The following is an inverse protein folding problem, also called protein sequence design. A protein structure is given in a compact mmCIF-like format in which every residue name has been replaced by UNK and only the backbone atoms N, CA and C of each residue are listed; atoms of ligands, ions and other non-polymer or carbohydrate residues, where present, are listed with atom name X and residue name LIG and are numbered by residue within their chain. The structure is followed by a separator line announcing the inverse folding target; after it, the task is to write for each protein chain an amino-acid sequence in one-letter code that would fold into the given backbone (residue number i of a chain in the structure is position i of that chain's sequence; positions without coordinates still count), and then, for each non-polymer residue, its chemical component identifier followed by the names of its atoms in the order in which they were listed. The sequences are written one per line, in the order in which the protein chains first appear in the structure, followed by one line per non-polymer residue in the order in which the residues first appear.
data_IF_748370648210
#
_entry.id   IF_748370648210
#
_cell.length_a   1.000
_cell.length_b   1.000
_cell.length_c   1.000
_cell.angle_alpha   90.00
_cell.angle_beta   90.00
_cell.angle_gamma   90.00
#
_symmetry.space_group_name_H-M   'P 1'
#
loop_
_entity.id
_entity.type
_entity.pdbx_description
1 polymer ?
#
# COMPACT_ATOMS: atom_id res chain seq x y z
N UNK A 1 27.09 -34.19 -0.75
CA UNK A 1 28.21 -32.97 -0.55
C UNK A 1 27.74 -32.08 0.20
N UNK A 2 26.65 -31.65 0.14
CA UNK A 2 25.61 -30.59 0.88
C UNK A 2 25.86 -31.00 3.03
N UNK A 3 25.51 -32.57 3.16
CA UNK A 3 25.55 -33.14 4.37
C UNK A 3 27.20 -33.13 5.09
N UNK A 4 28.32 -32.21 4.30
CA UNK A 4 29.34 -32.18 5.17
C UNK A 4 29.61 -31.21 5.67
N UNK A 5 28.44 -30.08 5.09
CA UNK A 5 28.32 -28.80 5.75
C UNK A 5 28.12 -28.51 7.12
N UNK A 6 28.61 -27.34 7.82
CA UNK A 6 28.42 -27.01 9.06
C UNK A 6 26.64 -26.69 9.42
N UNK A 7 26.11 -26.58 10.26
CA UNK A 7 25.03 -26.52 10.11
C UNK A 7 24.25 -24.38 10.00
N UNK A 8 25.57 -23.82 10.60
CA UNK A 8 25.45 -22.49 9.92
C UNK A 8 25.35 -22.29 8.90
N UNK A 9 26.22 -23.04 7.75
CA UNK A 9 26.36 -22.28 6.22
C UNK A 9 25.52 -23.15 5.68
N UNK A 10 24.62 -24.32 6.21
CA UNK A 10 23.33 -24.72 5.60
C UNK A 10 21.81 -23.75 5.92
N UNK A 11 21.84 -22.95 7.09
CA UNK A 11 21.05 -22.00 7.17
C UNK A 11 21.13 -21.03 6.63
N UNK A 12 22.57 -20.63 6.20
CA UNK A 12 22.96 -19.22 5.34
C UNK A 12 22.36 -19.34 4.12
N UNK A 13 22.93 -21.19 3.28
CA UNK A 13 22.08 -21.19 2.26
C UNK A 13 20.94 -21.62 1.80
N UNK A 14 19.85 -21.81 3.13
CA UNK A 14 18.40 -21.94 3.06
C UNK A 14 18.04 -20.23 2.95
N UNK A 15 18.55 -19.50 3.52
CA UNK A 15 17.92 -17.75 3.65
C UNK A 15 18.68 -17.26 2.39
N UNK A 16 19.16 -17.51 1.18
CA UNK A 16 19.31 -17.22 -0.01
C UNK A 16 18.19 -18.18 -0.89
N UNK A 17 17.39 -19.03 -0.34
CA UNK A 17 16.32 -19.38 -0.89
C UNK A 17 15.22 -18.58 -1.27
N UNK A 18 14.46 -18.04 -2.36
CA UNK A 18 13.75 -17.29 -2.29
C UNK A 18 12.67 -17.49 -2.31
N UNK A 19 12.16 -18.65 -1.99
CA UNK A 19 11.17 -19.50 -2.05
C UNK A 19 10.85 -20.45 -0.56
N UNK A 20 9.40 -20.07 -0.40
CA UNK A 20 9.44 -21.15 0.91
C UNK A 20 9.20 -22.49 0.68
N UNK A 21 8.99 -22.33 -0.66
CA UNK A 21 9.06 -24.12 -1.15
C UNK A 21 10.13 -24.96 -1.34
N UNK A 22 11.32 -24.27 -1.35
CA UNK A 22 12.14 -25.02 -1.93
C UNK A 22 13.53 -24.91 -0.46
N UNK A 23 12.91 -24.06 0.63
CA UNK A 23 13.39 -24.09 1.57
C UNK A 23 13.19 -25.36 2.36
N UNK A 24 11.54 -25.42 2.45
CA UNK A 24 10.68 -27.10 2.55
C UNK A 24 11.18 -27.83 2.02
N UNK A 25 11.69 -28.22 0.74
CA UNK A 25 12.06 -29.40 -0.40
C UNK A 25 13.49 -29.44 0.19
N UNK A 26 14.22 -28.33 0.55
CA UNK A 26 15.77 -28.95 1.06
C UNK A 26 15.94 -29.10 2.40
N UNK A 27 14.90 -28.95 3.67
CA UNK A 27 14.44 -29.45 4.54
C UNK A 27 14.39 -31.39 5.00
N UNK A 28 13.83 -31.24 3.63
CA UNK A 28 12.74 -32.62 3.28
C UNK A 28 13.63 -33.64 2.94
N UNK A 29 15.05 -32.96 2.41
CA UNK A 29 16.28 -34.13 1.82
C UNK A 29 17.01 -35.05 2.57
N UNK A 30 17.01 -34.90 3.86
CA UNK A 30 17.07 -35.62 5.14
C UNK A 30 16.76 -35.20 6.70
N UNK A 31 16.98 -36.30 7.59
CA UNK A 31 17.00 -36.25 8.97
C UNK A 31 17.20 -34.86 9.34
N UNK A 32 18.71 -34.80 9.09
CA UNK A 32 19.82 -33.74 9.50
C UNK A 32 19.00 -32.30 8.74
N UNK A 33 18.76 -32.29 8.05
CA UNK A 33 18.37 -31.26 7.20
C UNK A 33 17.28 -30.60 7.91
N UNK A 34 16.41 -31.88 7.90
CA UNK A 34 15.25 -31.74 8.47
C UNK A 34 14.76 -30.93 9.96
N UNK A 35 15.96 -31.68 10.79
CA UNK A 35 16.10 -30.54 12.20
C UNK A 35 16.39 -29.85 12.28
N UNK A 36 17.20 -28.91 11.04
CA UNK A 36 18.02 -28.00 11.54
C UNK A 36 17.19 -26.80 10.98
N UNK A 37 16.42 -27.23 9.63
CA UNK A 37 15.99 -26.14 8.44
C UNK A 37 14.51 -25.96 9.05
N UNK A 38 13.57 -27.18 9.34
CA UNK A 38 11.87 -27.22 9.64
C UNK A 38 12.25 -25.72 10.48
N UNK A 39 12.18 -25.20 11.69
CA UNK A 39 12.78 -24.20 12.62
C UNK A 39 12.56 -23.16 11.89
N UNK A 40 12.95 -22.88 10.91
CA UNK A 40 13.71 -22.01 9.66
C UNK A 40 12.53 -21.87 8.66
N UNK A 41 11.64 -22.74 8.10
CA UNK A 41 10.74 -22.90 7.34
C UNK A 41 9.86 -22.58 8.43
N UNK A 42 9.51 -22.13 9.26
CA UNK A 42 8.09 -22.04 10.44
C UNK A 42 8.40 -20.09 10.72
N UNK A 43 9.51 -20.00 10.10
CA UNK A 43 10.13 -18.33 10.92
C UNK A 43 8.60 -17.31 9.57
N UNK A 44 8.80 -17.72 8.56
CA UNK A 44 7.96 -16.67 7.59
C UNK A 44 6.82 -18.24 6.35
N UNK A 45 5.92 -18.07 6.78
CA UNK A 45 5.13 -18.89 6.25
C UNK A 45 4.26 -18.27 4.76
N UNK A 46 4.77 -18.57 4.09
CA UNK A 46 4.07 -17.82 2.36
C UNK A 46 2.33 -18.70 2.14
N UNK A 47 1.60 -18.71 2.25
CA UNK A 47 0.78 -19.03 1.66
C UNK A 47 -0.63 -18.63 0.67
N UNK A 48 0.28 -17.74 -0.20
CA UNK A 48 -0.63 -17.47 -1.30
C UNK A 48 0.02 -18.35 -2.29
N UNK A 49 0.77 -19.02 -2.84
CA UNK A 49 1.44 -18.95 -3.99
C UNK A 49 0.42 -21.05 -3.75
N UNK A 50 0.02 -21.54 -2.68
CA UNK A 50 -0.39 -22.68 -2.69
C UNK A 50 -2.45 -22.87 -2.30
N UNK A 51 -2.82 -21.99 -3.08
CA UNK A 51 -4.22 -21.70 -2.60
C UNK A 51 -5.05 -23.47 -2.79
N UNK A 52 -3.88 -24.38 -3.02
CA UNK A 52 -4.47 -25.68 -2.90
C UNK A 52 -3.70 -26.41 -2.17
N UNK A 53 -4.58 -26.83 -0.28
CA UNK A 53 -3.65 -27.06 0.58
C UNK A 53 -4.85 -27.53 1.73
N UNK A 54 -4.05 -27.66 2.59
CA UNK A 54 -4.71 -27.82 3.99
C UNK A 54 -4.47 -26.85 5.32
N UNK A 55 -5.16 -25.57 5.09
CA UNK A 55 -5.15 -25.12 6.21
C UNK A 55 -5.49 -25.23 7.75
N UNK A 56 -6.06 -26.50 7.66
CA UNK A 56 -6.51 -26.90 8.66
C UNK A 56 -5.91 -28.24 9.37
N UNK A 57 -4.60 -28.36 8.05
CA UNK A 57 -3.55 -29.61 8.56
C UNK A 57 -2.13 -28.64 9.22
N UNK A 58 -2.37 -27.46 8.88
CA UNK A 58 -0.61 -26.81 9.33
C UNK A 58 -1.60 -26.31 10.74
N UNK A 59 -2.88 -25.72 11.19
CA UNK A 59 -3.50 -25.61 12.23
C UNK A 59 -3.21 -26.91 13.08
N UNK A 60 -3.54 -28.02 13.00
CA UNK A 60 -3.18 -29.25 13.72
C UNK A 60 -2.03 -29.19 14.14
N UNK A 61 -0.71 -29.10 12.79
CA UNK A 61 0.40 -29.26 13.16
C UNK A 61 0.98 -28.61 13.77
N UNK A 62 0.16 -26.94 14.13
CA UNK A 62 1.13 -25.89 15.15
C UNK A 62 0.60 -26.16 16.33
N UNK A 63 -1.12 -26.52 16.83
CA UNK A 63 -1.65 -26.75 17.84
C UNK A 63 -0.69 -28.00 18.60
N UNK A 64 -0.23 -29.16 17.56
CA UNK A 64 0.33 -30.14 18.07
C UNK A 64 1.81 -29.89 18.61
N UNK A 65 2.58 -28.54 17.78
CA UNK A 65 4.01 -28.36 18.15
C UNK A 65 3.91 -26.74 18.21
N UNK A 66 3.83 -26.31 19.59
CA UNK A 66 3.29 -24.50 19.84
C UNK A 66 5.24 -24.25 19.42
N UNK A 67 6.23 -24.85 19.91
CA UNK A 67 7.35 -24.31 19.63
C UNK A 67 7.54 -23.87 18.20
N UNK A 68 7.09 -24.46 17.29
CA UNK A 68 7.38 -24.04 15.97
C UNK A 68 6.52 -22.89 15.54
N UNK A 69 4.73 -22.93 16.49
CA UNK A 69 3.70 -21.92 16.61
C UNK A 69 4.55 -20.23 16.75
N UNK A 70 5.16 -20.70 17.62
CA UNK A 70 6.47 -19.27 18.51
C UNK A 70 7.12 -19.23 17.85
N UNK A 71 7.65 -19.46 16.65
CA UNK A 71 8.69 -19.60 15.55
C UNK A 71 8.30 -18.70 14.71
N UNK A 72 6.76 -18.29 14.76
CA UNK A 72 6.14 -17.53 13.43
C UNK A 72 6.74 -16.49 13.38
N UNK A 73 7.26 -15.68 12.34
CA UNK A 73 7.04 -13.81 12.61
C UNK A 73 6.42 -13.30 11.44
N UNK A 74 6.64 -14.08 10.29
CA UNK A 74 5.85 -13.15 9.15
C UNK A 74 4.79 -14.54 8.71
N UNK A 75 3.28 -13.65 8.24
CA UNK A 75 2.43 -14.77 7.47
C UNK A 75 1.78 -14.18 6.62
N UNK A 76 1.56 -14.61 5.49
CA UNK A 76 0.73 -14.65 3.92
C UNK A 76 0.06 -15.30 3.70
N UNK A 77 -1.68 -15.33 3.58
CA UNK A 77 -2.86 -15.66 3.58
C UNK A 77 -3.44 -15.50 1.88
N UNK A 78 -3.88 -16.46 1.48
CA UNK A 78 -4.35 -16.06 0.39
C UNK A 78 -5.70 -16.40 0.44
N UNK A 79 -6.91 -15.38 -0.15
CA UNK A 79 -8.16 -15.66 -0.15
C UNK A 79 -8.95 -17.34 -1.04
N UNK A 80 -9.53 -17.52 -0.96
CA UNK A 80 -10.59 -19.04 -1.27
C UNK A 80 -9.10 -20.39 -1.46
N UNK A 81 -9.03 -20.52 -0.40
CA UNK A 81 -8.18 -21.64 -0.06
C UNK A 81 -9.22 -22.88 -0.25
N UNK A 82 -9.15 -23.95 -0.96
CA UNK A 82 -9.86 -24.84 -1.20
C UNK A 82 -9.31 -26.13 -0.87
N UNK A 83 -10.05 -27.36 0.26
CA UNK A 83 -9.70 -28.32 0.58
C UNK A 83 -9.60 -29.29 -0.61
N UNK A 84 -8.43 -29.43 -0.83
CA UNK A 84 -8.27 -30.71 -1.95
C UNK A 84 -8.43 -32.15 -1.67
N UNK A 85 -8.48 -32.20 -0.34
CA UNK A 85 -8.80 -33.59 -0.14
C UNK A 85 -9.85 -33.80 1.36
N UNK A 86 -10.62 -32.98 1.44
CA UNK A 86 -11.08 -32.90 3.02
C UNK A 86 -10.93 -31.58 4.01
N UNK A 87 -11.23 -32.06 4.77
CA UNK A 87 -11.16 -30.96 5.82
C UNK A 87 -10.64 -31.95 6.77
N UNK A 88 -8.77 -32.02 7.38
CA UNK A 88 -8.85 -32.52 8.80
C UNK A 88 -9.62 -31.89 9.74
N UNK A 89 -10.69 -32.40 10.37
CA UNK A 89 -11.00 -31.80 11.89
C UNK A 89 -11.22 -32.57 13.05
N UNK A 90 -10.13 -32.37 13.84
CA UNK A 90 -10.04 -33.34 14.89
C UNK A 90 -10.79 -32.51 16.37
N UNK A 91 -12.17 -32.49 16.51
CA UNK A 91 -13.05 -31.56 16.99
C UNK A 91 -12.33 -31.26 18.48
N UNK A 92 -11.79 -31.92 19.23
CA UNK A 92 -10.71 -31.84 20.57
C UNK A 92 -9.66 -30.46 20.39
N UNK A 93 -8.83 -30.82 18.73
CA UNK A 93 -7.98 -29.71 19.28
C UNK A 93 -8.42 -28.34 18.46
N UNK A 94 -9.38 -28.97 17.27
CA UNK A 94 -9.95 -27.46 17.01
C UNK A 94 -11.09 -26.34 18.27
N UNK A 95 -11.54 -27.20 18.69
CA UNK A 95 -12.02 -26.69 19.62
C UNK A 95 -11.54 -26.08 20.46
N UNK A 96 -10.72 -26.68 21.24
CA UNK A 96 -9.59 -25.69 22.11
C UNK A 96 -8.88 -24.25 22.04
N UNK A 97 -8.36 -24.75 20.58
CA UNK A 97 -7.71 -23.47 19.65
C UNK A 97 -8.47 -22.44 19.45
N UNK A 98 -10.27 -22.45 18.93
CA UNK A 98 -10.94 -22.08 18.78
C UNK A 98 -11.95 -21.11 20.43
N UNK A 99 -11.84 -22.06 21.53
CA UNK A 99 -12.19 -21.61 22.57
C UNK A 99 -11.40 -20.41 23.14
N UNK A 100 -10.41 -20.30 22.42
CA UNK A 100 -9.07 -19.79 23.08
C UNK A 100 -8.83 -18.52 22.00
N UNK A 101 -9.11 -18.76 20.57
CA UNK A 101 -9.36 -17.30 19.51
C UNK A 101 -10.56 -16.83 19.73
N UNK A 102 -11.65 -17.19 20.58
CA UNK A 102 -12.66 -16.23 20.72
C UNK A 102 -12.80 -15.59 22.31
N UNK A 103 -12.13 -16.27 22.91
CA UNK A 103 -12.15 -15.95 24.29
C UNK A 103 -13.24 -15.85 25.42
N UNK A 104 -14.20 -16.91 24.61
CA UNK A 104 -15.62 -17.33 25.42
C UNK A 104 -15.87 -18.36 25.11
N UNK A 105 -16.76 -18.68 26.46
CA UNK A 105 -17.07 -19.97 27.06
C UNK A 105 -18.76 -20.00 26.20
N UNK A 106 -18.98 -19.44 24.89
CA UNK A 106 -20.15 -18.99 24.43
C UNK A 106 -20.72 -19.95 23.58
N UNK A 107 -21.19 -21.80 23.83
CA UNK A 107 -21.89 -22.76 23.51
C UNK A 107 -22.24 -22.29 21.81
N UNK A 108 -23.14 -21.34 21.80
CA UNK A 108 -23.74 -20.92 20.66
C UNK A 108 -22.73 -20.31 19.36
N UNK A 109 -21.80 -19.26 20.04
CA UNK A 109 -20.66 -18.95 19.05
C UNK A 109 -19.93 -20.04 18.57
N UNK A 110 -19.58 -20.86 19.37
CA UNK A 110 -18.84 -21.97 19.62
C UNK A 110 -19.04 -23.27 18.39
N UNK A 111 -20.61 -23.13 18.54
CA UNK A 111 -20.83 -24.38 18.02
C UNK A 111 -21.68 -23.44 15.86
N UNK A 112 -21.81 -22.12 16.17
CA UNK A 112 -21.42 -21.73 14.98
C UNK A 112 -20.34 -21.89 13.97
N UNK A 113 -19.34 -21.54 14.94
CA UNK A 113 -17.49 -21.59 14.13
C UNK A 113 -17.41 -22.91 13.90
N UNK A 114 -18.06 -23.59 14.68
CA UNK A 114 -17.46 -25.43 14.51
C UNK A 114 -18.56 -25.51 12.92
N UNK A 115 -19.64 -25.31 12.69
CA UNK A 115 -20.16 -25.34 11.71
C UNK A 115 -19.39 -24.72 9.99
N UNK A 116 -19.30 -23.49 10.71
CA UNK A 116 -18.30 -23.10 9.55
C UNK A 116 -17.00 -23.19 9.01
N UNK A 117 -16.06 -24.20 10.18
CA UNK A 117 -15.19 -24.80 9.70
C UNK A 117 -15.24 -26.06 9.11
N UNK A 118 -16.29 -26.98 9.53
CA UNK A 118 -16.87 -27.76 8.26
C UNK A 118 -17.04 -27.92 7.40
N UNK A 119 -17.83 -26.24 6.66
CA UNK A 119 -18.10 -26.24 5.15
C UNK A 119 -16.97 -25.76 4.68
N UNK A 120 -17.23 -26.34 3.34
CA UNK A 120 -15.98 -26.71 2.77
C UNK A 120 -15.66 -25.45 1.89
N UNK A 121 -16.87 -24.44 1.95
CA UNK A 121 -17.06 -23.23 0.72
C UNK A 121 -16.71 -22.14 1.54
N UNK A 122 -16.45 -22.01 2.62
CA UNK A 122 -15.91 -21.10 3.82
C UNK A 122 -14.64 -21.44 4.31
N UNK A 123 -13.49 -20.80 3.76
CA UNK A 123 -12.05 -21.17 4.66
C UNK A 123 -11.38 -20.02 5.31
N UNK A 124 -12.29 -19.12 5.51
CA UNK A 124 -11.77 -17.85 6.68
C UNK A 124 -11.85 -18.21 7.75
N UNK A 125 -12.59 -18.66 8.53
CA UNK A 125 -12.89 -19.51 9.44
C UNK A 125 -11.29 -20.19 10.05
N UNK A 126 -10.72 -20.96 9.07
CA UNK A 126 -9.68 -21.40 8.98
C UNK A 126 -8.21 -20.39 10.14
N UNK A 127 -8.14 -19.66 8.99
CA UNK A 127 -7.16 -18.12 8.95
C UNK A 127 -7.14 -18.01 10.39
N UNK A 128 -8.55 -17.31 11.00
CA UNK A 128 -8.69 -17.05 12.41
C UNK A 128 -7.89 -18.24 13.61
N UNK A 129 -8.10 -19.53 13.24
CA UNK A 129 -7.41 -20.84 14.28
C UNK A 129 -6.03 -20.42 13.97
N UNK A 130 -5.51 -20.47 12.59
CA UNK A 130 -4.32 -20.16 12.33
C UNK A 130 -3.59 -18.81 12.81
N UNK A 131 -3.89 -17.76 12.87
CA UNK A 131 -3.94 -16.65 13.57
C UNK A 131 -3.84 -16.80 15.27
N UNK A 132 -4.48 -17.64 15.68
CA UNK A 132 -5.12 -17.56 17.40
C UNK A 132 -3.63 -18.19 17.81
N UNK A 133 -3.12 -19.28 16.92
CA UNK A 133 -1.91 -20.21 17.37
C UNK A 133 -0.38 -19.05 17.14
N UNK A 134 -0.71 -18.32 16.70
CA UNK A 134 0.62 -17.72 16.36
C UNK A 134 0.89 -16.56 16.91
N UNK A 135 1.65 -16.63 18.28
CA UNK A 135 1.86 -15.00 19.46
C UNK A 135 2.60 -14.59 18.93
N UNK A 136 3.72 -14.99 17.93
CA UNK A 136 4.65 -14.11 17.23
C UNK A 136 4.86 -13.40 16.01
N UNK A 137 3.58 -13.26 15.51
CA UNK A 137 3.69 -12.45 14.08
C UNK A 137 3.65 -10.71 14.00
N UNK A 138 5.15 -10.82 13.61
CA UNK A 138 4.81 -9.19 13.38
C UNK A 138 4.68 -8.50 12.11
N UNK A 139 4.93 -9.50 11.35
CA UNK A 139 4.32 -9.14 9.41
C UNK A 139 3.09 -9.93 9.49
N UNK A 140 1.79 -9.56 8.60
CA UNK A 140 0.88 -10.20 8.60
C UNK A 140 0.38 -10.03 7.16
N UNK A 141 0.16 -10.37 5.73
CA UNK A 141 -0.61 -10.38 4.78
C UNK A 141 -1.91 -10.86 4.35
N UNK A 142 -2.89 -10.72 3.84
CA UNK A 142 -4.18 -10.94 3.77
C UNK A 142 -4.80 -10.94 2.60
N UNK A 143 -4.93 -11.60 1.61
CA UNK A 143 -5.74 -11.39 0.60
C UNK A 143 -7.34 -11.94 1.16
N UNK A 144 -8.22 -10.42 0.85
CA UNK A 144 -9.40 -10.76 1.21
C UNK A 144 -10.12 -11.02 -0.46
N UNK A 145 -11.39 -12.11 -0.65
CA UNK A 145 -12.19 -12.73 -1.53
C UNK A 145 -13.39 -12.38 -0.99
N UNK A 146 -14.50 -11.95 -1.66
CA UNK A 146 -16.15 -11.59 -1.61
C UNK A 146 -16.32 -12.50 -0.34
N UNK A 147 -15.91 -13.62 0.19
CA UNK A 147 -16.69 -14.57 0.37
C UNK A 147 -15.73 -15.14 2.08
N UNK A 148 -16.45 -14.10 3.45
CA UNK A 148 -16.62 -14.39 4.69
C UNK A 148 -15.52 -13.42 5.17
N UNK A 149 -16.39 -12.24 5.88
CA UNK A 149 -15.38 -11.35 6.84
C UNK A 149 -14.82 -11.52 8.08
N UNK A 150 -14.49 -12.98 8.43
CA UNK A 150 -14.56 -13.72 9.77
C UNK A 150 -12.87 -13.32 10.52
N UNK A 151 -12.10 -13.13 9.34
CA UNK A 151 -10.80 -12.94 9.67
C UNK A 151 -10.67 -11.67 10.26
N UNK A 152 -11.05 -10.79 9.41
CA UNK A 152 -11.46 -8.98 9.51
C UNK A 152 -12.20 -8.78 10.91
N UNK A 153 -13.49 -9.07 10.84
CA UNK A 153 -14.20 -9.18 12.23
C UNK A 153 -13.11 -9.67 13.29
N UNK A 154 -12.98 -10.54 13.55
CA UNK A 154 -11.96 -11.11 15.03
C UNK A 154 -10.79 -10.57 14.67
N UNK A 155 -10.27 -10.23 13.93
CA UNK A 155 -8.88 -8.76 14.02
C UNK A 155 -9.81 -7.92 14.92
N UNK A 156 -11.09 -6.93 13.92
CA UNK A 156 -11.29 -6.17 14.88
C UNK A 156 -11.92 -6.19 16.33
N UNK A 157 -12.62 -7.45 16.50
CA UNK A 157 -13.04 -7.55 17.37
C UNK A 157 -11.54 -7.94 18.86
N UNK A 158 -10.28 -8.40 18.26
CA UNK A 158 -8.97 -8.82 19.33
C UNK A 158 -8.84 -7.09 19.82
N UNK A 159 -8.36 -6.34 18.56
CA UNK A 159 -7.97 -4.95 18.09
C UNK A 159 -8.95 -4.26 19.54
N UNK A 160 -10.15 -4.56 19.69
CA UNK A 160 -11.47 -3.84 20.48
C UNK A 160 -11.19 -4.33 21.68
N UNK A 161 -11.42 -5.28 22.54
CA UNK A 161 -10.83 -5.74 23.81
C UNK A 161 -9.75 -5.45 24.77
N UNK A 162 -8.61 -4.82 23.94
CA UNK A 162 -7.67 -3.69 24.41
C UNK A 162 -6.04 -4.95 25.09
N UNK A 163 -6.00 -4.18 25.85
CA UNK A 163 -4.31 -5.33 25.99
C UNK A 163 -4.82 -6.77 26.55
N UNK A 164 -5.89 -6.85 27.05
CA UNK A 164 -6.20 -8.19 27.50
C UNK A 164 -5.93 -9.76 26.70
N UNK A 165 -6.09 -9.11 25.31
CA UNK A 165 -5.70 -10.27 24.55
C UNK A 165 -4.52 -10.15 24.13
N UNK A 166 -3.49 -11.21 24.44
CA UNK A 166 -2.08 -11.40 24.07
C UNK A 166 -1.71 -11.70 22.49
N UNK A 167 -3.01 -12.18 22.06
CA UNK A 167 -3.08 -12.42 20.03
C UNK A 167 -3.08 -11.32 19.12
N UNK A 168 -1.96 -11.34 18.73
CA UNK A 168 -1.66 -10.63 17.94
C UNK A 168 -0.62 -9.36 18.39
N UNK A 169 -0.45 -9.08 19.48
CA UNK A 169 0.23 -8.06 20.51
C UNK A 169 1.50 -7.84 19.65
N UNK A 170 2.33 -8.15 19.13
CA UNK A 170 3.68 -8.36 18.57
C UNK A 170 3.20 -8.13 16.82
N UNK A 171 1.70 -7.85 15.97
CA UNK A 171 1.61 -7.57 14.81
C UNK A 171 2.01 -5.71 14.78
N UNK A 172 2.98 -5.58 13.70
CA UNK A 172 3.35 -4.42 13.48
C UNK A 172 3.32 -3.78 12.37
N UNK A 173 2.88 -4.67 11.19
CA UNK A 173 3.18 -5.04 9.89
C UNK A 173 1.20 -5.24 9.20
N UNK A 174 0.24 -4.41 9.00
CA UNK A 174 -0.69 -5.41 8.22
C UNK A 174 -0.79 -4.71 7.10
N UNK A 175 -0.64 -6.00 6.18
CA UNK A 175 -0.97 -5.65 3.90
C UNK A 175 -1.96 -6.42 3.75
N UNK A 176 -3.36 -5.90 3.63
CA UNK A 176 -4.90 -6.33 2.83
C UNK A 176 -4.61 -6.28 1.40
N UNK A 177 -4.87 -7.19 0.56
CA UNK A 177 -5.45 -7.15 -0.63
C UNK A 177 -6.66 -7.34 -0.69
N UNK A 178 -7.56 -6.64 -1.52
CA UNK A 178 -9.03 -6.85 -1.75
C UNK A 178 -9.07 -6.92 -3.36
N UNK A 179 -7.86 -6.42 -3.89
CA UNK A 179 -7.95 -7.14 -5.22
C UNK A 179 -9.27 -7.84 -6.14
N UNK A 180 -9.62 -9.42 -5.18
CA UNK A 180 -10.70 -10.15 -5.69
C UNK A 180 -11.98 -9.74 -4.81
N UNK A 181 -12.17 -8.74 -4.12
CA UNK A 181 -13.31 -8.43 -4.00
C UNK A 181 -14.21 -6.88 -5.40
N UNK A 182 -15.06 -7.02 -5.70
CA UNK A 182 -15.99 -6.53 -6.05
C UNK A 182 -16.10 -4.89 -6.01
N UNK A 183 -15.62 -3.89 -6.59
CA UNK A 183 -15.21 -2.66 -5.58
C UNK A 183 -14.48 -2.23 -4.78
N UNK A 184 -13.93 -3.00 -3.98
CA UNK A 184 -12.60 -3.01 -3.24
C UNK A 184 -13.71 -2.93 -1.58
N UNK A 185 -13.07 -2.69 -0.59
CA UNK A 185 -13.41 -3.17 0.60
C UNK A 185 -13.55 -1.76 0.99
N UNK A 186 -14.95 -0.97 1.97
CA UNK A 186 -14.20 -0.01 2.49
C UNK A 186 -13.42 -0.05 3.79
N UNK A 187 -13.12 1.33 4.14
CA UNK A 187 -11.65 1.37 5.36
C UNK A 187 -12.11 1.24 6.72
N UNK A 188 -14.05 1.38 7.08
CA UNK A 188 -14.48 1.39 7.66
C UNK A 188 -13.89 -0.44 8.67
N UNK A 189 -14.11 -1.30 7.42
CA UNK A 189 -13.87 -2.66 8.44
C UNK A 189 -11.88 -2.46 9.12
N UNK A 190 -11.20 -1.98 8.87
CA UNK A 190 -9.64 -1.26 9.39
C UNK A 190 -9.67 -0.56 10.34
N UNK A 191 -10.45 0.26 10.18
CA UNK A 191 -10.52 1.11 11.47
C UNK A 191 -10.28 0.70 12.45
N UNK A 192 -11.32 -0.64 13.43
CA UNK A 192 -10.91 -1.22 14.09
C UNK A 192 -9.70 -2.05 14.89
N UNK A 193 -9.36 -2.66 13.55
CA UNK A 193 -7.39 -3.03 13.76
C UNK A 193 -6.45 -2.17 14.21
N UNK A 194 -6.69 -0.62 13.81
CA UNK A 194 -5.49 0.06 14.32
C UNK A 194 -5.36 0.42 15.54
N UNK A 195 -6.29 -0.19 16.39
CA UNK A 195 -6.23 0.14 17.91
C UNK A 195 -5.36 -1.07 18.29
N UNK A 196 -4.40 -1.69 18.05
CA UNK A 196 -3.67 -3.46 18.33
C UNK A 196 -2.48 -2.14 18.37
N UNK A 197 -2.10 -2.13 19.81
CA UNK A 197 -0.60 -1.57 20.63
C UNK A 197 0.51 -1.46 19.78
N UNK A 198 1.24 -2.27 19.21
CA UNK A 198 2.31 -2.54 18.05
C UNK A 198 1.96 -2.25 16.52
N UNK A 199 0.92 -2.20 16.04
CA UNK A 199 0.49 -1.69 14.77
C UNK A 199 1.63 -0.43 14.34
N UNK A 200 2.34 -0.85 13.61
CA UNK A 200 2.87 0.47 12.77
C UNK A 200 2.71 0.93 11.54
N UNK A 201 2.51 -0.04 10.53
CA UNK A 201 2.54 0.00 9.07
C UNK A 201 1.03 -0.48 8.71
N UNK A 202 0.08 -0.17 8.11
CA UNK A 202 -1.38 -0.47 7.26
C UNK A 202 -0.90 -0.14 5.77
N UNK A 203 -0.86 -1.26 4.51
CA UNK A 203 -0.84 -1.35 3.69
C UNK A 203 -1.97 -2.13 2.92
N UNK A 204 -2.66 -0.89 2.31
CA UNK A 204 -3.95 -1.61 1.79
C UNK A 204 -3.36 -1.84 0.26
N UNK A 205 -4.42 -2.40 -0.71
CA UNK A 205 -5.02 -2.76 -2.21
C UNK A 205 -6.67 -2.54 -2.19
N UNK A 206 -6.83 -2.11 -3.03
CA UNK A 206 -8.64 -1.94 -3.36
C UNK A 206 -9.31 -1.66 -2.23
N UNK A 207 -8.66 -0.43 -1.16
CA UNK A 207 -9.47 0.16 -0.08
C UNK A 207 -10.50 1.21 -0.72
N UNK A 208 -11.82 1.34 -0.45
CA UNK A 208 -12.37 2.16 -0.43
C UNK A 208 -13.04 3.00 0.40
N UNK A 209 -13.34 4.29 0.13
CA UNK A 209 -14.17 5.10 1.69
C UNK A 209 -15.07 6.33 1.09
N UNK A 210 -16.29 6.16 1.41
CA UNK A 210 -17.63 6.60 0.83
C UNK A 210 -18.87 5.41 0.81
N UNK A 211 -19.90 5.41 0.62
CA UNK A 211 -21.03 4.94 0.82
C UNK A 211 -20.81 4.32 -0.71
N UNK A 212 -21.81 2.98 -0.10
CA UNK A 212 -22.30 2.08 -1.71
C UNK A 212 -23.70 2.47 -2.20
N UNK A 213 -24.48 3.07 -1.38
CA UNK A 213 -26.02 3.48 -1.61
C UNK A 213 -25.92 5.09 -2.17
N UNK A 214 -27.09 5.14 -3.03
CA UNK A 214 -27.34 6.40 -3.68
C UNK A 214 -27.91 7.64 -2.70
N UNK A 215 -28.08 7.19 -1.51
CA UNK A 215 -28.23 8.10 -0.46
C UNK A 215 -26.82 8.58 0.29
N UNK A 216 -26.00 7.46 0.59
CA UNK A 216 -24.53 7.62 0.99
C UNK A 216 -23.83 8.67 -0.48
N UNK A 217 -24.50 8.52 -1.85
CA UNK A 217 -23.77 9.00 -3.41
C UNK A 217 -23.60 10.40 -2.26
N UNK A 218 -25.08 10.82 -2.13
CA UNK A 218 -25.59 12.20 -1.92
C UNK A 218 -24.94 12.96 -0.84
N UNK A 219 -24.69 11.79 0.28
CA UNK A 219 -23.56 12.59 1.65
C UNK A 219 -22.68 13.00 1.30
N UNK A 220 -21.97 12.11 0.33
CA UNK A 220 -20.39 11.86 -0.15
C UNK A 220 -20.11 13.09 -0.88
N UNK A 221 -21.08 13.42 -2.07
CA UNK A 221 -20.90 14.53 -2.49
C UNK A 221 -21.06 16.33 -1.89
N UNK A 222 -21.73 16.14 -0.96
CA UNK A 222 -22.10 17.10 0.20
C UNK A 222 -20.44 17.04 1.04
N UNK A 223 -20.16 15.94 1.13
CA UNK A 223 -18.79 16.25 2.45
C UNK A 223 -17.58 17.42 2.14
N UNK A 224 -17.92 17.99 3.24
CA UNK A 224 -16.95 19.30 3.82
C UNK A 224 -15.80 18.32 4.68
N UNK A 225 -14.69 18.33 3.82
CA UNK A 225 -13.24 17.81 4.73
C UNK A 225 -12.95 18.87 6.14
N UNK A 226 -13.33 20.46 5.84
CA UNK A 226 -12.98 21.20 5.99
C UNK A 226 -13.98 21.36 7.63
N UNK A 227 -15.21 20.77 7.82
CA UNK A 227 -15.90 20.67 8.97
C UNK A 227 -15.95 19.53 9.80
N UNK A 228 -15.49 18.67 8.91
CA UNK A 228 -15.34 17.27 9.33
C UNK A 228 -14.36 17.03 10.20
N UNK A 229 -15.14 16.08 11.84
CA UNK A 229 -14.48 15.69 12.71
C UNK A 229 -14.68 14.63 13.19
N UNK A 230 -13.68 13.25 12.72
CA UNK A 230 -13.64 12.33 12.96
C UNK A 230 -14.10 11.51 14.50
N UNK A 231 -14.84 11.21 14.87
CA UNK A 231 -15.30 10.85 16.17
C UNK A 231 -14.36 10.17 17.23
N UNK A 232 -12.99 9.34 16.64
CA UNK A 232 -12.08 9.09 17.24
C UNK A 232 -10.89 9.85 16.74
N UNK A 233 -9.94 10.51 17.11
CA UNK A 233 -8.76 10.94 16.50
C UNK A 233 -7.83 10.56 17.02
N UNK A 234 -6.79 10.29 16.49
CA UNK A 234 -5.16 9.99 17.62
C UNK A 234 -5.20 9.05 18.27
N UNK A 235 -6.28 8.15 18.11
CA UNK A 235 -5.85 6.42 18.86
C UNK A 235 -5.24 5.26 18.61
N UNK A 236 -4.53 5.82 17.76
CA UNK A 236 -3.90 4.59 16.28
C UNK A 236 -2.01 4.58 16.81
N UNK A 237 -1.32 3.93 16.94
CA UNK A 237 -0.04 3.85 17.29
C UNK A 237 1.11 3.74 15.47
N UNK A 238 -0.53 3.68 14.36
CA UNK A 238 0.32 3.87 12.93
C UNK A 238 0.65 5.08 12.47
N UNK A 239 2.29 5.03 11.89
CA UNK A 239 2.80 5.58 11.75
C UNK A 239 2.96 5.92 9.84
N UNK A 240 2.95 4.38 9.37
CA UNK A 240 3.10 4.31 7.51
C UNK A 240 1.69 3.78 7.30
N UNK A 241 0.87 4.56 6.29
CA UNK A 241 -0.04 4.32 5.46
C UNK A 241 0.04 4.11 4.09
N UNK A 242 -0.22 3.37 2.82
CA UNK A 242 -0.13 3.12 1.76
C UNK A 242 -1.45 2.29 1.24
N UNK A 243 -2.07 3.14 0.62
CA UNK A 243 -2.48 2.83 -0.29
C UNK A 243 -3.00 2.76 -1.76
N UNK A 244 -3.00 1.60 -2.40
CA UNK A 244 -2.46 1.17 -4.29
C UNK A 244 -4.28 0.84 -4.39
N UNK A 245 -4.26 1.36 -5.80
CA UNK A 245 -5.68 1.42 -6.61
C UNK A 245 -6.52 1.21 -5.71
N UNK A 246 -6.81 2.37 -5.17
CA UNK A 246 -7.76 2.68 -3.94
C UNK A 246 -8.35 3.54 -4.47
N UNK A 247 -9.77 3.86 -3.64
CA UNK A 247 -10.31 4.96 -4.12
C UNK A 247 -11.24 5.82 -2.77
N UNK A 248 -11.35 7.03 -3.17
CA UNK A 248 -11.91 7.69 -1.86
C UNK A 248 -12.44 8.90 -2.01
N UNK A 249 -14.06 9.01 -1.64
CA UNK A 249 -14.70 10.26 -1.63
C UNK A 249 -14.61 10.80 -0.54
N UNK A 250 -14.23 10.93 0.32
CA UNK A 250 -14.34 11.59 2.21
C UNK A 250 -12.67 11.64 2.17
N UNK A 251 -11.74 11.62 0.91
CA UNK A 251 -10.58 11.92 1.45
C UNK A 251 -9.61 10.97 2.44
N UNK A 252 -10.39 9.35 2.70
CA UNK A 252 -9.66 8.92 3.91
C UNK A 252 -9.77 9.51 5.21
N UNK A 253 -10.45 10.67 5.22
CA UNK A 253 -10.29 11.26 6.87
C UNK A 253 -10.63 10.81 7.92
N UNK A 254 -11.34 9.53 8.48
CA UNK A 254 -10.72 8.82 9.50
C UNK A 254 -9.76 8.15 9.73
N UNK A 255 -9.28 7.47 8.68
CA UNK A 255 -8.27 6.79 8.38
C UNK A 255 -6.81 7.65 8.33
N UNK A 256 -6.59 8.44 7.78
CA UNK A 256 -5.91 9.57 8.39
C UNK A 256 -5.82 10.33 9.80
N UNK A 257 -7.07 9.97 10.07
CA UNK A 257 -7.36 10.89 11.57
C UNK A 257 -7.30 9.76 12.62
N UNK A 258 -7.22 8.77 12.26
CA UNK A 258 -6.66 7.27 13.45
C UNK A 258 -5.39 7.29 14.06
N UNK A 259 -4.45 7.75 13.50
CA UNK A 259 -2.78 7.87 13.65
C UNK A 259 -3.03 9.11 14.54
N UNK A 260 -1.68 8.76 15.87
CA UNK A 260 -1.60 9.57 16.23
C UNK A 260 -0.41 10.58 15.86
N UNK A 261 0.22 10.24 14.77
CA UNK A 261 1.57 10.73 15.11
C UNK A 261 1.83 10.54 13.29
N UNK A 262 0.78 10.67 12.04
CA UNK A 262 1.72 9.62 10.64
C UNK A 262 2.80 10.57 10.68
N UNK A 263 3.61 9.54 10.04
CA UNK A 263 4.77 10.43 9.15
C UNK A 263 5.05 9.72 7.47
N UNK A 264 4.21 8.75 7.27
CA UNK A 264 4.24 8.34 5.77
C UNK A 264 3.05 8.05 5.67
N UNK A 265 2.35 8.98 4.21
CA UNK A 265 0.89 8.61 3.64
C UNK A 265 1.17 8.92 1.98
N UNK A 266 0.95 7.14 1.74
CA UNK A 266 1.14 7.33 0.02
C UNK A 266 0.07 6.38 -0.09
N UNK A 267 -0.61 7.28 -0.95
CA UNK A 267 -2.32 6.97 -1.82
C UNK A 267 -2.04 7.20 -3.79
N UNK A 268 -2.24 5.92 -4.20
CA UNK A 268 -2.47 6.08 -5.44
C UNK A 268 -3.79 5.50 -5.80
N UNK A 269 -4.39 6.38 -6.20
CA UNK A 269 -5.97 6.30 -7.33
C UNK A 269 -6.14 5.52 -7.89
N UNK A 270 -7.18 5.03 -8.17
CA UNK A 270 -7.14 3.85 -9.06
C UNK A 270 -9.10 4.38 -9.46
N UNK A 271 -9.62 4.21 -10.61
CA UNK A 271 -11.46 4.12 -10.33
C UNK A 271 -12.03 3.18 -9.88
N UNK A 272 -12.90 3.42 -9.78
CA UNK A 272 -13.39 2.54 -9.16
C UNK A 272 -14.53 1.88 -9.89
N UNK A 273 -13.75 0.25 -10.15
CA UNK A 273 -14.83 -0.22 -11.41
C UNK A 273 -16.21 -0.70 -11.45
N UNK A 274 -16.91 -0.88 -10.07
CA UNK A 274 -17.99 -0.54 -9.65
C UNK A 274 -19.01 0.07 -9.87
N UNK A 275 -18.45 1.18 -10.57
CA UNK A 275 -19.57 2.26 -10.52
C UNK A 275 -19.22 2.73 -11.81
N UNK A 276 -20.49 3.33 -12.36
CA UNK A 276 -20.09 3.97 -13.95
C UNK A 276 -20.37 5.34 -13.94
N UNK A 277 -19.85 6.15 -12.82
CA UNK A 277 -19.86 7.29 -12.68
C UNK A 277 -18.28 7.70 -12.50
N UNK A 278 -17.45 8.45 -13.26
CA UNK A 278 -15.89 9.11 -13.05
C UNK A 278 -15.82 9.87 -11.93
N UNK A 279 -15.44 9.02 -11.20
CA UNK A 279 -14.94 9.22 -9.17
C UNK A 279 -13.60 9.31 -9.29
N UNK A 280 -13.65 10.27 -9.94
CA UNK A 280 -11.98 11.47 -9.50
C UNK A 280 -11.77 11.53 -8.76
N UNK A 281 -10.27 11.66 -8.52
CA UNK A 281 -9.65 11.49 -6.99
C UNK A 281 -10.15 13.16 -6.63
N UNK A 282 -11.00 13.80 -5.48
CA UNK A 282 -11.33 14.73 -4.86
C UNK A 282 -10.10 15.19 -3.80
N UNK A 283 -9.15 15.84 -4.54
CA UNK A 283 -7.38 16.24 -3.96
C UNK A 283 -7.80 17.03 -2.62
N UNK A 284 -9.09 17.92 -3.35
CA UNK A 284 -8.52 19.21 -1.86
C UNK A 284 -9.01 18.56 -0.12
N UNK A 285 -9.86 17.51 -0.40
CA UNK A 285 -10.29 16.26 1.02
C UNK A 285 -9.58 16.06 1.73
N UNK A 286 -8.32 15.60 0.95
CA UNK A 286 -7.10 15.18 2.17
C UNK A 286 -6.31 16.35 2.77
N UNK A 287 -6.49 17.41 2.48
CA UNK A 287 -5.64 18.12 2.78
C UNK A 287 -6.16 18.62 4.53
N UNK A 288 -7.35 18.76 5.02
CA UNK A 288 -7.62 19.01 6.69
C UNK A 288 -7.42 17.43 7.14
N UNK A 289 -7.75 16.36 6.79
CA UNK A 289 -6.86 15.39 7.62
C UNK A 289 -5.62 14.96 7.80
N UNK A 290 -4.75 15.63 6.77
CA UNK A 290 -3.10 15.80 6.63
C UNK A 290 -2.55 16.86 7.71
N UNK A 291 -3.79 17.87 7.50
CA UNK A 291 -3.10 19.27 8.59
C UNK A 291 -2.50 18.60 10.36
N UNK A 292 -2.96 17.82 10.76
CA UNK A 292 -3.50 17.41 11.95
C UNK A 292 -1.62 16.95 11.88
N UNK A 293 -1.13 16.31 10.93
CA UNK A 293 0.15 15.42 11.17
C UNK A 293 1.02 16.70 10.70
N UNK A 294 1.38 17.80 10.52
CA UNK A 294 2.13 18.66 10.45
C UNK A 294 3.60 18.96 11.09
N UNK A 295 3.93 18.14 12.08
CA UNK A 295 4.71 17.85 13.10
C UNK A 295 5.35 16.41 12.65
N UNK A 296 4.83 16.25 11.79
CA UNK A 296 5.29 14.72 12.02
C UNK A 296 5.09 13.74 10.26
N UNK A 297 4.24 14.33 9.72
CA UNK A 297 4.55 13.48 8.28
C UNK A 297 6.13 14.19 7.79
N UNK A 298 6.37 13.32 7.42
CA UNK A 298 7.57 13.06 6.51
C UNK A 298 7.91 13.05 4.81
N UNK A 299 7.23 12.22 4.44
CA UNK A 299 6.60 11.59 3.29
C UNK A 299 5.47 11.43 3.26
N UNK A 300 3.89 12.33 1.70
CA UNK A 300 3.34 12.33 0.90
C UNK A 300 3.40 12.28 -0.22
N UNK A 301 2.45 11.11 -0.87
CA UNK A 301 2.22 11.19 -2.31
C UNK A 301 1.05 10.62 -2.28
N UNK A 302 0.03 11.50 -2.91
CA UNK A 302 -1.04 11.39 -4.03
C UNK A 302 -1.05 11.72 -5.17
N UNK A 303 -1.48 10.37 -5.81
CA UNK A 303 -1.25 10.10 -7.40
C UNK A 303 -2.45 9.22 -7.99
N UNK A 304 -2.42 9.31 -9.57
CA UNK A 304 -3.13 8.25 -9.88
C UNK A 304 -2.58 6.99 -10.42
N UNK A 305 -2.97 6.02 -10.34
CA UNK A 305 -2.05 4.78 -11.12
C UNK A 305 -2.18 4.63 -12.49
N UNK A 306 -2.63 5.91 -12.92
CA UNK A 306 -2.28 5.88 -14.05
C UNK A 306 -0.81 6.48 -14.65
N UNK A 307 -1.07 7.36 -13.97
CA UNK A 307 0.52 8.23 -13.93
C UNK A 307 1.94 7.25 -13.86
N UNK A 308 1.44 5.72 -13.52
CA UNK A 308 2.84 5.07 -13.64
C UNK A 308 2.85 4.09 -14.80
N UNK A 309 1.83 4.43 -15.51
CA UNK A 309 1.97 3.63 -17.12
C UNK A 309 1.85 4.50 -18.21
N UNK A 310 2.34 4.10 -19.08
CA UNK A 310 2.18 5.12 -20.10
C UNK A 310 1.16 4.82 -21.39
N UNK A 311 1.06 3.51 -21.06
CA UNK A 311 -0.63 3.08 -21.94
C UNK A 311 -1.74 3.65 -21.47
N UNK A 312 -1.73 3.99 -20.61
CA UNK A 312 -2.79 4.23 -19.15
C UNK A 312 -3.28 5.43 -18.66
N UNK A 313 -1.83 6.52 -19.12
CA UNK A 313 -1.28 7.66 -18.69
C UNK A 313 -2.34 8.76 -19.03
N UNK A 314 -3.36 9.25 -18.07
CA UNK A 314 -4.63 10.31 -18.41
C UNK A 314 -3.77 11.22 -17.51
N UNK A 315 -3.83 12.59 -17.67
CA UNK A 315 -3.60 13.73 -17.04
C UNK A 315 -5.26 14.44 -16.54
N UNK A 316 -5.41 14.42 -14.81
CA UNK A 316 -7.05 14.55 -14.82
C UNK A 316 -7.05 16.01 -13.88
N UNK A 317 -7.52 16.65 -14.31
CA UNK A 317 -8.34 18.26 -13.78
C UNK A 317 -8.53 18.12 -11.95
N UNK A 318 -7.50 17.54 -11.37
CA UNK A 318 -7.43 17.62 -9.36
C UNK A 318 -7.51 19.17 -9.35
N UNK A 319 -8.22 19.24 -8.13
CA UNK A 319 -8.34 20.31 -7.26
C UNK A 319 -7.66 20.72 -6.53
N UNK A 320 -7.09 22.07 -6.50
CA UNK A 320 -5.77 22.35 -5.64
C UNK A 320 -5.76 21.56 -3.88
N UNK A 321 -4.95 21.31 -3.89
CA UNK A 321 -5.15 20.29 -2.21
C UNK A 321 -4.87 21.63 -0.98
N UNK A 322 -3.95 22.25 -1.35
CA UNK A 322 -3.70 23.49 -0.07
C UNK A 322 -2.26 23.89 0.00
N UNK A 323 -2.57 24.45 0.68
CA UNK A 323 -0.42 24.87 1.29
C UNK A 323 0.30 23.81 2.48
N UNK A 324 1.75 22.91 1.84
CA UNK A 324 2.21 22.48 2.57
C UNK A 324 3.24 23.45 3.36
N UNK A 325 3.36 24.75 3.44
CA UNK A 325 4.43 25.59 3.92
C UNK A 325 4.58 25.03 5.53
N UNK A 326 3.37 24.56 6.39
CA UNK A 326 3.31 24.44 7.67
C UNK A 326 3.55 22.97 8.35
N UNK A 327 3.85 22.17 6.88
CA UNK A 327 4.66 20.86 7.32
C UNK A 327 6.13 20.98 7.76
N UNK A 328 6.37 21.48 9.04
CA UNK A 328 7.70 21.82 9.24
C UNK A 328 8.78 20.38 9.51
N UNK A 329 8.49 19.04 8.94
CA UNK A 329 9.22 17.74 8.82
C UNK A 329 9.18 17.31 7.48
N UNK A 330 8.19 17.66 6.85
CA UNK A 330 7.99 17.00 5.52
C UNK A 330 9.24 17.44 4.41
N UNK A 331 10.06 16.22 4.35
CA UNK A 331 10.96 15.56 3.25
C UNK A 331 10.93 15.29 1.96
N UNK A 332 9.59 14.40 1.76
CA UNK A 332 9.39 13.80 0.27
C UNK A 332 7.71 14.27 0.15
N UNK A 333 7.47 15.20 -0.75
CA UNK A 333 6.30 15.42 -1.79
C UNK A 333 6.18 15.25 -3.07
N UNK A 334 4.94 14.06 -3.40
CA UNK A 334 4.92 13.46 -4.60
C UNK A 334 2.81 14.02 -4.99
N UNK A 335 3.21 14.79 -5.53
CA UNK A 335 1.61 15.20 -6.15
C UNK A 335 1.60 15.23 -8.02
N UNK A 336 0.17 15.54 -8.65
CA UNK A 336 0.26 15.78 -9.84
C UNK A 336 0.19 17.19 -9.51
N UNK A 337 1.20 18.19 -11.30
CA UNK A 337 0.68 19.30 -10.94
C UNK A 337 -0.69 20.12 -11.26
N UNK A 338 -1.34 19.18 -11.32
CA UNK A 338 -3.19 20.41 -10.86
C UNK A 338 -3.29 20.61 -8.94
N UNK A 339 -2.70 19.41 -8.83
CA UNK A 339 -3.22 19.12 -7.14
C UNK A 339 -2.14 20.42 -6.71
N UNK A 340 -0.82 20.89 -7.11
CA UNK A 340 0.07 21.55 -5.70
C UNK A 340 -0.21 23.19 -6.15
N UNK A 341 -0.68 23.62 -7.26
CA UNK A 341 -0.81 24.96 -7.85
C UNK A 341 -2.22 24.99 -8.58
N UNK A 342 -2.95 26.13 -8.11
CA UNK A 342 -4.14 26.66 -7.62
C UNK A 342 -4.06 27.28 -9.42
N UNK A 343 -4.39 26.40 -10.32
CA UNK A 343 -4.88 26.95 -11.86
C UNK A 343 -5.56 27.65 -11.63
N UNK A 344 -5.94 28.56 -12.83
CA UNK A 344 -7.20 29.81 -13.31
C UNK A 344 -7.60 28.99 -14.36
N UNK A 345 -8.12 28.45 -14.04
CA UNK A 345 -9.12 27.66 -15.47
C UNK A 345 -9.20 28.10 -16.67
N UNK A 346 -9.24 29.50 -16.70
CA UNK A 346 -9.08 30.64 -17.95
C UNK A 346 -8.17 31.29 -18.40
N UNK A 347 -7.04 31.13 -17.60
CA UNK A 347 -5.48 31.84 -17.96
C UNK A 347 -4.62 31.07 -17.12
N UNK A 348 -4.12 30.16 -17.85
CA UNK A 348 -3.03 29.15 -17.46
C UNK A 348 -2.03 29.50 -16.85
N UNK A 349 -1.62 30.00 -15.89
CA UNK A 349 -1.51 30.77 -14.52
C UNK A 349 -2.13 30.60 -13.22
N UNK A 350 -0.94 30.25 -12.28
CA UNK A 350 -1.37 30.07 -10.79
C UNK A 350 -1.95 31.05 -10.20
N UNK A 351 -2.83 31.03 -9.18
CA UNK A 351 -3.08 31.94 -7.76
C UNK A 351 -2.26 31.52 -6.92
N UNK A 352 -1.29 30.95 -6.44
CA UNK A 352 -0.33 30.77 -5.69
C UNK A 352 1.04 30.40 -6.68
N UNK A 353 1.87 30.39 -5.63
CA UNK A 353 3.25 30.18 -6.25
C UNK A 353 4.38 28.73 -5.28
N UNK A 354 5.09 28.10 -5.87
CA UNK A 354 6.10 27.63 -4.82
C UNK A 354 6.20 27.89 -3.93
N UNK A 355 6.53 28.53 -4.00
CA UNK A 355 7.74 29.79 -2.76
C UNK A 355 6.40 30.19 -1.80
N UNK A 356 5.30 29.61 -1.74
CA UNK A 356 4.05 30.02 -0.67
C UNK A 356 3.42 28.74 -0.26
N UNK A 357 3.72 27.66 -0.58
CA UNK A 357 3.03 26.49 -0.34
C UNK A 357 4.15 25.30 0.10
N UNK A 358 5.82 25.39 -0.68
CA UNK A 358 6.33 24.42 -0.31
C UNK A 358 6.85 24.30 1.29
N UNK A 359 6.99 23.54 1.96
CA UNK A 359 7.32 23.41 3.10
C UNK A 359 9.53 23.56 2.99
N UNK A 360 9.86 24.26 3.94
CA UNK A 360 11.13 24.36 4.28
C UNK A 360 11.82 23.35 4.50
N UNK A 361 11.43 22.33 5.07
CA UNK A 361 12.31 20.83 5.16
C UNK A 361 12.26 19.65 3.51
N UNK A 362 11.54 20.43 3.12
CA UNK A 362 11.50 19.43 1.41
C UNK A 362 12.64 19.39 1.14
N UNK A 363 13.00 17.89 0.81
CA UNK A 363 14.26 17.13 -0.25
C UNK A 363 14.33 16.90 -1.42
N UNK A 364 12.73 16.62 -1.40
CA UNK A 364 12.79 15.87 -2.40
C UNK A 364 10.79 16.04 -3.08
N UNK A 365 11.05 16.93 -4.12
CA UNK A 365 9.72 17.24 -5.20
C UNK A 365 9.67 15.89 -5.81
N UNK A 366 8.29 15.26 -6.26
CA UNK A 366 8.25 14.73 -7.58
C UNK A 366 6.63 15.12 -8.16
N UNK A 367 7.11 16.17 -9.48
CA UNK A 367 5.49 15.88 -9.92
C UNK A 367 5.14 15.27 -10.94
N UNK A 368 3.96 14.71 -11.11
CA UNK A 368 3.30 13.91 -11.85
C UNK A 368 2.39 14.48 -12.67
N UNK A 369 1.75 14.15 -14.04
CA UNK A 369 0.34 14.79 -14.92
C UNK A 369 1.08 16.20 -15.22
N UNK A 370 2.08 16.40 -15.50
CA UNK A 370 2.57 18.00 -16.38
C UNK A 370 1.85 17.91 -17.82
N UNK A 371 1.59 19.22 -17.72
CA UNK A 371 0.82 18.86 -19.35
C UNK A 371 1.50 20.04 -20.40
N UNK A 372 1.45 20.04 -21.45
CA UNK A 372 1.72 21.42 -22.10
C UNK A 372 1.71 22.75 -21.69
N UNK A 373 0.45 22.85 -21.72
CA UNK A 373 -0.14 23.99 -21.04
C UNK A 373 0.14 24.60 -19.48
N UNK A 374 0.90 23.75 -19.14
CA UNK A 374 1.27 24.12 -17.90
C UNK A 374 2.89 24.46 -17.53
N UNK A 375 3.19 23.91 -18.81
CA UNK A 375 5.08 24.21 -18.94
C UNK A 375 5.95 25.47 -18.56
N UNK A 376 5.05 26.67 -19.32
CA UNK A 376 5.60 27.91 -19.18
C UNK A 376 5.39 28.30 -17.76
N UNK A 377 3.92 28.26 -17.03
CA UNK A 377 3.99 28.73 -15.72
C UNK A 377 4.70 28.09 -14.62
N UNK A 378 4.47 26.76 -14.68
CA UNK A 378 5.43 26.18 -13.88
C UNK A 378 7.32 26.66 -14.34
N UNK A 379 8.16 26.62 -15.14
CA UNK A 379 8.98 27.10 -15.09
C UNK A 379 9.33 28.11 -14.83
N UNK A 380 8.12 29.23 -14.86
CA UNK A 380 8.50 30.84 -14.19
C UNK A 380 8.36 30.68 -12.52
N UNK A 381 7.49 29.72 -12.12
CA UNK A 381 7.15 29.63 -10.76
C UNK A 381 8.77 28.75 -10.02
N UNK A 382 9.32 27.84 -10.81
CA UNK A 382 10.46 27.54 -10.60
C UNK A 382 11.62 28.21 -10.43
N UNK A 383 11.52 29.30 -11.77
CA UNK A 383 12.66 30.14 -11.37
C UNK A 383 12.34 30.96 -10.46
N UNK A 384 11.17 31.42 -10.05
CA UNK A 384 10.89 32.48 -8.72
C UNK A 384 11.66 31.63 -7.46
N UNK A 385 11.10 30.34 -7.37
CA UNK A 385 11.46 29.84 -6.24
C UNK A 385 13.12 29.60 -6.30
N UNK A 386 13.99 29.47 -7.23
CA UNK A 386 15.40 29.70 -7.08
C UNK A 386 16.21 30.59 -7.48
N UNK A 387 15.40 32.04 -7.67
CA UNK A 387 16.06 32.94 -7.95
C UNK A 387 16.09 33.91 -6.78
N UNK A 388 17.19 34.90 -6.77
CA UNK A 388 16.84 35.60 -5.71
C UNK A 388 18.14 35.27 -4.64
N UNK A 389 18.71 35.32 -3.84
CA UNK A 389 19.97 35.17 -2.45
C UNK A 389 19.16 34.45 -1.23
N UNK A 390 17.90 34.27 -1.33
CA UNK A 390 17.43 33.97 -0.57
C UNK A 390 16.59 32.72 -0.74
N UNK A 391 17.47 31.62 -1.27
CA UNK A 391 16.42 30.07 -1.89
C UNK A 391 15.44 29.54 -0.31
N UNK A 392 14.22 29.80 -0.62
CA UNK A 392 13.40 29.32 0.63
C UNK A 392 12.92 28.02 0.78
N UNK A 393 13.48 27.25 0.29
CA UNK A 393 13.49 25.78 0.56
C UNK A 393 15.05 25.01 0.60
N UNK A 394 15.64 25.46 1.50
CA UNK A 394 16.88 25.65 1.57
C UNK A 394 17.32 23.61 1.73
N UNK A 395 16.56 23.13 2.16
CA UNK A 395 16.95 21.39 1.69
C UNK A 395 16.69 20.94 0.71
N UNK A 396 15.69 21.38 -0.25
CA UNK A 396 15.58 21.14 -1.45
C UNK A 396 16.50 20.30 -1.98
N UNK A 397 16.70 19.62 -2.56
CA UNK A 397 18.28 18.27 -3.23
C UNK A 397 17.79 17.72 -4.50
N UNK A 398 16.50 17.56 -4.68
CA UNK A 398 16.25 16.70 -5.73
C UNK A 398 14.34 17.16 -6.22
N UNK A 399 14.71 17.61 -7.78
CA UNK A 399 13.27 17.51 -8.62
C UNK A 399 13.20 16.58 -9.53
N UNK A 400 11.77 16.45 -9.54
CA UNK A 400 11.55 15.20 -10.62
C UNK A 400 10.54 15.48 -10.82
N UNK A 401 10.26 15.96 -12.79
CA UNK A 401 8.95 15.96 -13.70
C UNK A 401 8.81 14.36 -14.41
N UNK A 402 7.56 14.03 -14.37
CA UNK A 402 7.08 12.87 -15.08
C UNK A 402 5.75 13.03 -15.78
N UNK A 403 6.24 12.56 -17.14
CA UNK A 403 4.93 12.52 -17.78
C UNK A 403 5.85 11.55 -18.91
N UNK A 404 4.34 12.51 -20.16
CA UNK A 404 4.50 11.62 -21.50
C UNK A 404 5.10 12.64 -22.34
N UNK A 405 6.19 12.69 -22.90
CA UNK A 405 7.17 13.75 -23.59
C UNK A 405 7.72 13.32 -25.06
N UNK A 406 7.48 12.30 -25.62
CA UNK A 406 8.20 11.70 -26.95
C UNK A 406 7.30 11.78 -28.01
N UNK A 407 7.55 11.85 -29.17
CA UNK A 407 6.85 11.66 -30.38
C UNK A 407 6.60 9.76 -30.64
N UNK A 408 4.79 9.65 -29.71
CA UNK A 408 4.78 8.46 -29.74
C UNK A 408 4.53 7.64 -31.30
N UNK A 409 4.33 8.17 -32.19
CA UNK A 409 4.75 7.72 -33.75
C UNK A 409 5.89 6.88 -34.00
N UNK A 410 6.98 7.52 -33.44
CA UNK A 410 8.30 7.15 -34.34
C UNK A 410 8.94 6.04 -33.31
N UNK A 411 7.94 5.40 -32.48
CA UNK A 411 8.41 4.23 -31.77
C UNK A 411 7.36 2.58 -32.28
N UNK A 412 6.97 3.04 -33.87
CA UNK A 412 6.08 2.31 -34.21
C UNK A 412 6.24 1.09 -34.97
N UNK A 413 7.22 0.66 -34.87
CA UNK A 413 7.27 -0.57 -35.33
C UNK A 413 7.24 -1.72 -34.42
N UNK A 414 6.14 -2.46 -33.93
CA UNK A 414 5.56 -4.20 -33.31
C UNK A 414 6.36 -4.80 -33.68
N UNK A 415 7.91 -4.66 -34.45
CA UNK A 415 8.62 -6.08 -35.17
C UNK A 415 8.93 -6.80 -33.52
N UNK A 416 8.58 -8.23 -33.70
CA UNK A 416 9.18 -8.72 -32.34
C UNK A 416 10.81 -9.44 -32.89
N UNK A 417 11.25 -8.62 -33.78
CA UNK A 417 12.63 -8.92 -34.01
C UNK A 417 14.15 -8.16 -34.16
N UNK A 418 13.33 -6.77 -33.05
CA UNK A 418 14.77 -5.55 -33.25
C UNK A 418 13.90 -5.10 -31.48
N UNK A 419 14.92 -4.14 -31.01
CA UNK A 419 14.83 -3.50 -30.01
C UNK A 419 14.18 -2.16 -30.89
N UNK A 420 13.31 -1.92 -29.87
CA UNK A 420 12.20 -0.44 -30.28
C UNK A 420 13.30 0.87 -30.18
N UNK A 421 13.10 1.62 -31.15
CA UNK A 421 13.88 2.82 -31.01
C UNK A 421 13.47 4.01 -29.82
N UNK A 422 14.16 4.75 -29.26
CA UNK A 422 13.75 5.53 -28.42
C UNK A 422 13.19 6.89 -29.11
N UNK A 423 12.05 6.99 -28.80
CA UNK A 423 11.57 8.34 -29.78
C UNK A 423 12.44 10.03 -29.45
N UNK A 424 12.48 10.40 -30.44
CA UNK A 424 12.62 12.39 -30.00
C UNK A 424 11.39 12.72 -28.75
N UNK A 425 12.20 14.01 -28.04
CA UNK A 425 11.03 14.31 -27.28
C UNK A 425 10.59 15.43 -27.95
N UNK A 426 9.70 16.16 -27.67
CA UNK A 426 9.26 17.59 -28.19
C UNK A 426 9.75 18.34 -28.11
N UNK A 427 9.75 19.42 -29.44
CA UNK A 427 11.06 20.47 -28.55
C UNK A 427 10.57 20.96 -27.60
N UNK A 428 8.96 21.62 -27.17
CA UNK A 428 8.80 22.22 -25.78
C UNK A 428 9.23 22.13 -24.63
N UNK A 429 8.85 20.01 -24.36
CA UNK A 429 9.84 19.76 -23.29
C UNK A 429 10.97 19.97 -23.09
N UNK A 430 11.54 19.75 -24.04
CA UNK A 430 13.14 19.57 -24.25
C UNK A 430 13.97 21.18 -24.23
N UNK A 431 13.02 22.44 -24.44
CA UNK A 431 13.19 23.55 -23.67
C UNK A 431 12.94 23.90 -22.44
N UNK A 432 11.86 23.49 -21.90
CA UNK A 432 11.42 22.86 -20.75
C UNK A 432 12.84 22.81 -20.04
N UNK A 433 13.02 21.74 -20.12
CA UNK A 433 13.83 20.71 -19.93
C UNK A 433 15.23 21.23 -19.65
N UNK A 434 15.71 22.22 -20.38
CA UNK A 434 16.97 23.17 -20.50
C UNK A 434 16.96 23.79 -19.41
N UNK A 435 15.60 24.38 -19.11
CA UNK A 435 15.56 25.79 -18.61
C UNK A 435 15.78 25.10 -17.06
N UNK A 436 14.80 24.03 -16.41
CA UNK A 436 15.17 24.11 -15.14
C UNK A 436 16.19 23.12 -14.79
N UNK A 437 16.84 22.88 -15.59
CA UNK A 437 18.21 21.90 -15.18
C UNK A 437 19.09 22.64 -15.21
N UNK A 438 18.88 23.89 -15.82
CA UNK A 438 19.85 24.69 -15.71
C UNK A 438 19.76 26.01 -14.15
N UNK A 439 18.22 26.09 -14.00
CA UNK A 439 18.42 26.73 -12.92
C UNK A 439 18.08 26.05 -11.32
N UNK A 440 17.79 24.57 -11.30
CA UNK A 440 18.32 23.43 -10.45
C UNK A 440 19.85 23.16 -10.16
N UNK A 441 20.65 23.29 -11.36
CA UNK A 441 22.10 23.33 -11.25
C UNK A 441 22.59 24.37 -10.47
N UNK A 442 22.18 25.92 -11.02
CA UNK A 442 22.76 26.65 -10.32
C UNK A 442 22.61 27.00 -8.50
N UNK A 443 21.98 26.34 -8.39
CA UNK A 443 21.42 26.07 -6.66
C UNK A 443 22.06 24.58 -6.03
N UNK A 444 22.48 23.83 -6.96
CA UNK A 444 22.84 22.56 -6.58
C UNK A 444 22.21 21.84 -6.29
N UNK A 445 20.63 21.77 -6.95
CA UNK A 445 19.53 20.81 -7.29
C UNK A 445 19.69 19.94 -8.13
N UNK A 446 19.64 18.51 -7.90
CA UNK A 446 19.76 17.40 -9.23
C UNK A 446 18.22 17.89 -9.69
N UNK A 447 18.00 17.74 -11.02
CA UNK A 447 16.86 17.32 -11.43
C UNK A 447 16.67 16.72 -12.18
N UNK A 448 15.47 15.89 -13.16
CA UNK A 448 15.20 15.01 -13.43
C UNK A 448 13.84 15.22 -14.22
N UNK A 449 14.48 14.71 -15.74
CA UNK A 449 12.76 14.77 -16.44
C UNK A 449 12.48 13.29 -16.99
N UNK A 450 11.64 12.66 -15.91
CA UNK A 450 11.24 11.04 -16.49
C UNK A 450 10.13 10.90 -17.17
N UNK A 451 10.87 10.28 -18.43
CA UNK A 451 9.55 9.90 -19.73
C UNK A 451 8.74 8.29 -19.24
N UNK A 452 7.75 8.45 -18.99
CA UNK A 452 6.87 6.80 -19.00
C UNK A 452 6.81 6.16 -20.37
N UNK A 453 6.85 6.74 -21.33
CA UNK A 453 7.01 6.29 -22.77
C UNK A 453 8.10 5.51 -22.83
N UNK A 454 9.86 6.64 -22.79
CA UNK A 454 10.77 5.48 -22.20
C UNK A 454 11.03 4.53 -21.55
N UNK A 455 10.50 4.20 -20.26
CA UNK A 455 10.09 3.92 -19.34
C UNK A 455 9.99 2.06 -20.00
N UNK A 456 8.65 2.05 -20.43
CA UNK A 456 7.93 1.06 -21.46
C UNK A 456 8.84 0.68 -22.31
N UNK A 457 9.31 1.34 -22.93
CA UNK A 457 10.29 0.99 -23.65
C UNK A 457 11.38 0.09 -23.78
N UNK A 458 12.14 0.58 -22.18
CA UNK A 458 13.02 0.23 -21.91
C UNK A 458 12.98 -1.39 -21.46
N UNK A 459 11.77 -1.31 -20.72
CA UNK A 459 10.64 -2.73 -19.87
C UNK A 459 10.71 -3.54 -21.03
N UNK A 460 9.63 -3.57 -22.21
CA UNK A 460 9.71 -4.02 -23.54
C UNK A 460 10.74 -4.78 -23.85
N UNK A 461 11.74 -3.87 -24.37
CA UNK A 461 13.54 -4.15 -24.90
C UNK A 461 13.95 -5.23 -23.54
N UNK A 462 13.98 -5.07 -22.71
CA UNK A 462 14.45 -5.97 -20.95
C UNK A 462 13.76 -7.25 -21.50
N UNK A 463 12.25 -7.65 -21.95
CA UNK A 463 11.83 -8.74 -22.05
C UNK A 463 12.16 -9.67 -23.43
N UNK A 464 13.03 -9.05 -24.30
CA UNK A 464 13.42 -9.24 -25.60
C UNK A 464 14.73 -9.86 -25.20
N UNK A 465 15.40 -9.60 -24.19
CA UNK A 465 16.28 -10.69 -24.27
C UNK A 465 16.14 -11.31 -23.05
N UNK A 466 15.40 -12.35 -22.52
CA UNK A 466 15.14 -13.14 -21.49
C UNK A 466 14.06 -14.07 -21.92
#
# INVERSE_FOLDING_TARGET
MLSKLPGELLLSIAGFLNNHTDTLRLASCCRAFYALLLPEVFTSLDLIEHRNGHLSHLVHTLASKPSLAEGVHTLRIACGWRPTSGVRYEQDVSLEVLAAALGSDDKDKIATWTGELINRERNDAWSVLLLALLPNVEDLVLQICEFSNYTLEWLAGNAQNGTSSRILSRLRILTVDCSDVDGGLSSAHFLPIFRLPSLRSFYGHMICDGGSTDEEYTEDQDFDAATYMPDKVGYSNVTHIRLLSSCSRRGFADLIGAPKALESFIFKHAQNPSYADDEEMYASRYYHPLRRHQATLRRLTLTHESTDYYSYYQSHDYDYIGSFAGFIVLKELRLQVTQILDWDGLDTTSKNTPNDILPLSLERLILDGLEREHLTALAMAFEDLLSGGKYRCPSLTYVEVKGNWMHVHQSTEESNTKPRPIPAMFEEFADFKVKLELSCSAVGIEFKLRDLHVEDIIEKNRLYYL
#
